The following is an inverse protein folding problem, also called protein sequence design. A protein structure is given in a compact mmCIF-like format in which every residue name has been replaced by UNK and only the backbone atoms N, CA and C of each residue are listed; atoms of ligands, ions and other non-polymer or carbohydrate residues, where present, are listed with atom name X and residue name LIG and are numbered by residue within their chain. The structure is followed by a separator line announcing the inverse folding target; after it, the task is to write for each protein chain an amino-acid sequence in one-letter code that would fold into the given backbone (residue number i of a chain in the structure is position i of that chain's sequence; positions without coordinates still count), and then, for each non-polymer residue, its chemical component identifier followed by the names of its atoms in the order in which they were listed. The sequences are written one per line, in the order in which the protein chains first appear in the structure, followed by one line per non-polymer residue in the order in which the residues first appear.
data_IF_359942749045
#
_entry.id   IF_359942749045
#
_cell.length_a   1.000
_cell.length_b   1.000
_cell.length_c   1.000
_cell.angle_alpha   90.00
_cell.angle_beta   90.00
_cell.angle_gamma   90.00
#
_symmetry.space_group_name_H-M   'P 1'
#
loop_
_entity.id
_entity.type
_entity.pdbx_description
1 polymer ?
#
# COMPACT_ATOMS: atom_id res chain seq x y z
N UNK A 1 2.75 -24.55 -38.04
CA UNK A 1 2.63 -24.77 -37.18
C UNK A 1 1.91 -24.27 -36.33
N UNK A 2 0.93 -24.37 -35.69
CA UNK A 2 -0.07 -23.09 -35.20
C UNK A 2 -0.25 -24.45 -33.96
N UNK A 3 0.26 -23.77 -32.20
CA UNK A 3 0.59 -23.66 -31.09
C UNK A 3 -0.60 -23.63 -30.59
N UNK A 4 -2.45 -24.34 -30.56
CA UNK A 4 -3.40 -23.87 -30.02
C UNK A 4 -3.15 -23.64 -28.54
N UNK A 5 -3.66 -22.37 -28.11
CA UNK A 5 -3.03 -21.94 -26.73
C UNK A 5 -3.73 -23.07 -25.53
N UNK A 6 -2.78 -23.88 -24.60
CA UNK A 6 -3.52 -24.91 -24.01
C UNK A 6 -4.18 -24.49 -23.09
N UNK A 7 -5.74 -25.05 -22.75
CA UNK A 7 -6.78 -24.34 -21.76
C UNK A 7 -5.96 -24.11 -20.52
N UNK A 8 -6.05 -23.12 -19.70
CA UNK A 8 -5.86 -23.28 -18.63
C UNK A 8 -6.53 -24.04 -17.48
N UNK A 9 -6.24 -24.89 -17.11
CA UNK A 9 -6.56 -25.99 -16.33
C UNK A 9 -7.71 -25.48 -14.96
N UNK A 10 -8.62 -25.09 -15.20
CA UNK A 10 -9.41 -24.61 -13.61
C UNK A 10 -8.77 -25.18 -12.31
N UNK A 11 -8.02 -24.61 -11.19
CA UNK A 11 -7.49 -24.49 -10.03
C UNK A 11 -8.79 -24.99 -9.29
N UNK A 12 -9.07 -26.27 -8.91
CA UNK A 12 -9.69 -26.54 -8.06
C UNK A 12 -10.04 -25.19 -6.95
N UNK A 13 -9.19 -25.08 -6.90
CA UNK A 13 -9.71 -23.55 -5.44
C UNK A 13 -8.64 -22.89 -5.92
N UNK A 14 -9.06 -21.49 -6.76
CA UNK A 14 -8.14 -20.36 -7.31
C UNK A 14 -8.12 -19.32 -5.73
N UNK A 15 -8.78 -19.62 -4.70
CA UNK A 15 -8.62 -18.47 -3.33
C UNK A 15 -7.34 -19.11 -2.64
N UNK A 16 -7.64 -20.07 -2.56
CA UNK A 16 -6.36 -21.25 -1.63
C UNK A 16 -4.91 -21.12 -2.27
N UNK A 17 -5.23 -21.33 -3.97
CA UNK A 17 -3.84 -21.35 -4.20
C UNK A 17 -3.50 -20.01 -4.34
N UNK A 18 -4.14 -18.58 -4.08
CA UNK A 18 -3.47 -17.60 -4.36
C UNK A 18 -2.77 -17.11 -2.84
N UNK A 19 -3.86 -17.18 -2.27
CA UNK A 19 -3.61 -17.14 -0.17
C UNK A 19 -1.61 -18.07 -0.03
N UNK A 20 -1.80 -19.67 -0.46
CA UNK A 20 -0.63 -20.14 -0.44
C UNK A 20 0.58 -19.57 -1.10
N UNK A 21 0.68 -19.02 -2.44
CA UNK A 21 1.11 -18.07 -3.37
C UNK A 21 1.82 -16.90 -2.27
N UNK A 22 0.60 -16.44 -2.01
CA UNK A 22 1.23 -15.11 -1.05
C UNK A 22 1.79 -15.50 -0.27
N UNK A 23 1.61 -16.47 0.96
CA UNK A 23 2.53 -16.74 2.25
C UNK A 23 3.61 -16.90 1.87
N UNK A 24 3.88 -18.05 0.78
CA UNK A 24 5.12 -18.35 0.06
C UNK A 24 6.21 -17.12 -0.62
N UNK A 25 5.45 -15.87 -1.08
CA UNK A 25 6.23 -15.50 -1.79
C UNK A 25 6.26 -13.99 -0.65
N UNK A 26 5.95 -13.91 1.03
CA UNK A 26 6.22 -12.76 1.47
C UNK A 26 5.96 -13.16 2.63
N UNK A 27 7.71 -12.32 2.38
CA UNK A 27 9.01 -12.91 4.28
C UNK A 27 9.04 -11.40 4.80
N UNK A 28 9.19 -12.01 6.10
CA UNK A 28 9.81 -10.42 7.21
C UNK A 28 8.83 -9.47 7.39
N UNK A 29 7.28 -9.76 6.79
CA UNK A 29 6.10 -9.31 7.31
C UNK A 29 5.93 -7.60 6.78
N UNK A 30 6.87 -7.79 5.60
CA UNK A 30 6.13 -6.25 4.47
C UNK A 30 5.94 -7.25 3.30
N UNK A 31 5.10 -6.55 2.51
CA UNK A 31 5.00 -6.61 1.20
C UNK A 31 4.87 -4.97 0.12
N UNK A 32 5.79 -4.68 -0.19
CA UNK A 32 5.69 -3.33 -1.33
C UNK A 32 4.81 -3.44 -1.72
N UNK A 33 4.47 -2.33 -2.65
CA UNK A 33 3.59 -1.73 -3.40
C UNK A 33 3.76 -2.74 -4.98
N UNK A 34 4.81 -3.12 -5.20
CA UNK A 34 5.65 -3.75 -6.66
C UNK A 34 4.84 -5.23 -6.07
N UNK A 35 5.31 -5.83 -5.66
CA UNK A 35 5.39 -7.51 -5.26
C UNK A 35 3.92 -7.25 -4.48
N UNK A 36 2.70 -6.52 -4.22
CA UNK A 36 1.66 -6.39 -4.00
C UNK A 36 1.00 -6.50 -5.74
N UNK A 37 1.29 -5.62 -6.22
CA UNK A 37 1.16 -5.73 -7.82
C UNK A 37 1.30 -6.54 -8.58
N UNK A 38 2.21 -7.69 -8.42
CA UNK A 38 2.71 -8.73 -8.88
C UNK A 38 2.08 -10.10 -8.75
N UNK A 39 1.81 -10.20 -7.36
CA UNK A 39 0.41 -10.83 -6.27
C UNK A 39 -0.92 -10.79 -7.30
N UNK A 40 -1.18 -9.74 -7.47
CA UNK A 40 -2.47 -9.48 -7.97
C UNK A 40 -2.85 -10.08 -9.66
N UNK A 41 -1.50 -9.30 -10.08
CA UNK A 41 -1.40 -9.94 -11.57
C UNK A 41 -1.61 -11.63 -11.65
N UNK A 42 -0.38 -12.13 -10.88
CA UNK A 42 -0.71 -13.38 -11.02
C UNK A 42 -2.01 -14.28 -10.41
N UNK A 43 -3.00 -13.84 -9.54
CA UNK A 43 -3.97 -13.70 -8.92
C UNK A 43 -5.21 -13.66 -10.52
N UNK A 44 -5.24 -13.04 -11.25
CA UNK A 44 -5.89 -12.45 -12.03
C UNK A 44 -5.08 -13.96 -13.48
N UNK A 45 -4.18 -13.87 -14.04
CA UNK A 45 -3.36 -14.60 -15.38
C UNK A 45 -3.49 -15.94 -14.75
N UNK A 46 -2.97 -16.63 -13.74
CA UNK A 46 -2.95 -17.82 -13.29
C UNK A 46 -4.39 -18.71 -12.82
N UNK A 47 -4.64 -17.86 -11.76
CA UNK A 47 -5.91 -18.15 -11.50
C UNK A 47 -7.49 -18.01 -11.82
N UNK A 48 -7.03 -16.77 -12.52
CA UNK A 48 -8.36 -16.79 -13.34
C UNK A 48 -9.62 -15.78 -13.19
N UNK A 49 -9.18 -15.49 -11.88
CA UNK A 49 -9.80 -14.42 -10.83
C UNK A 49 -10.61 -13.42 -11.56
N UNK A 50 -11.40 -12.30 -11.33
CA UNK A 50 -11.94 -11.11 -11.44
C UNK A 50 -10.43 -10.21 -10.55
N UNK A 51 -10.27 -8.61 -11.74
CA UNK A 51 -8.87 -7.89 -11.18
C UNK A 51 -9.49 -7.79 -9.60
N UNK A 52 -10.56 -7.30 -9.36
CA UNK A 52 -10.96 -6.94 -8.06
C UNK A 52 -11.09 -7.72 -7.01
N UNK A 53 -11.64 -8.66 -7.21
CA UNK A 53 -11.43 -10.49 -6.22
C UNK A 53 -9.70 -10.75 -5.98
N UNK A 54 -9.22 -10.38 -7.06
CA UNK A 54 -7.99 -10.84 -6.66
C UNK A 54 -6.88 -9.19 -5.85
N UNK A 55 -7.37 -8.17 -6.48
CA UNK A 55 -7.29 -7.20 -4.94
C UNK A 55 -7.78 -7.66 -3.56
N UNK A 56 -8.88 -7.97 -3.55
CA UNK A 56 -9.50 -7.78 -2.35
C UNK A 56 -8.63 -9.31 -1.48
N UNK A 57 -8.56 -10.60 -2.04
CA UNK A 57 -7.96 -11.48 -1.66
C UNK A 57 -6.32 -11.11 -1.15
N UNK A 58 -5.90 -10.58 -1.90
CA UNK A 58 -4.14 -10.24 -1.46
C UNK A 58 -4.40 -9.24 -0.51
N UNK A 59 -4.96 -8.54 -0.60
CA UNK A 59 -4.72 -7.71 0.99
C UNK A 59 -5.50 -8.38 2.67
N UNK A 60 -6.97 -9.67 2.17
CA UNK A 60 -7.07 -10.54 3.26
C UNK A 60 -5.90 -10.76 3.48
N UNK A 61 -5.11 -11.61 2.24
CA UNK A 61 -4.04 -12.50 3.09
C UNK A 61 -2.54 -12.18 3.52
N UNK A 62 -2.74 -10.73 3.32
CA UNK A 62 -1.79 -10.07 3.84
C UNK A 62 -2.13 -9.88 5.49
N UNK A 63 -3.41 -9.55 5.44
CA UNK A 63 -3.80 -8.82 6.94
C UNK A 63 -3.38 -10.37 7.58
N UNK A 64 -4.51 -11.70 7.56
CA UNK A 64 -4.39 -12.72 7.71
C UNK A 64 -3.05 -12.98 8.50
N UNK A 65 -1.49 -12.65 7.20
CA UNK A 65 -0.50 -12.85 7.79
C UNK A 65 0.46 -12.12 9.03
N UNK A 66 -0.40 -10.95 9.19
CA UNK A 66 0.29 -9.86 10.14
C UNK A 66 1.04 -9.38 9.30
N UNK A 67 1.52 -9.29 8.24
CA UNK A 67 2.31 -8.44 7.04
C UNK A 67 1.67 -6.74 6.73
N UNK A 68 2.60 -6.06 6.69
CA UNK A 68 2.07 -4.36 6.36
C UNK A 68 2.26 -4.80 4.54
N UNK A 69 0.91 -3.75 4.49
CA UNK A 69 1.04 -4.06 2.91
C UNK A 69 1.05 -2.35 2.50
N UNK A 70 2.13 -1.98 2.16
CA UNK A 70 2.43 -0.91 1.42
C UNK A 70 1.53 0.11 1.11
N UNK A 71 0.73 -0.21 -0.10
CA UNK A 71 -0.61 0.50 -0.63
C UNK A 71 -1.44 0.50 0.04
N UNK A 72 -1.57 -0.66 0.95
CA UNK A 72 -2.68 0.43 1.77
C UNK A 72 -2.20 1.38 2.96
N UNK A 73 -1.43 1.14 3.58
CA UNK A 73 -0.74 2.10 4.19
C UNK A 73 -0.69 3.85 3.46
N UNK A 74 0.10 3.39 2.25
CA UNK A 74 0.27 4.79 1.35
C UNK A 74 -1.16 5.63 1.56
N UNK A 75 -2.44 4.82 0.84
CA UNK A 75 -3.30 5.48 0.70
C UNK A 75 -4.02 5.83 2.05
N UNK A 76 -3.70 5.22 3.36
CA UNK A 76 -4.30 5.70 4.67
C UNK A 76 -3.51 6.92 5.27
N UNK A 77 -2.41 6.53 4.56
CA UNK A 77 -1.17 8.19 5.12
C UNK A 77 -1.74 9.25 3.88
N UNK A 78 -2.46 9.27 2.81
CA UNK A 78 -2.86 10.13 2.11
C UNK A 78 -4.02 11.05 2.69
N UNK A 79 -5.16 9.92 3.05
CA UNK A 79 -6.38 10.13 3.28
C UNK A 79 -5.94 11.10 5.03
N UNK A 80 -4.64 10.52 5.59
CA UNK A 80 -4.41 11.32 6.81
C UNK A 80 -3.90 12.67 6.25
N UNK A 81 -3.46 12.61 5.57
CA UNK A 81 -2.62 14.62 5.13
C UNK A 81 -3.64 15.21 4.42
N UNK A 82 -4.81 14.57 3.54
CA UNK A 82 -6.29 15.46 3.21
C UNK A 82 -6.75 15.94 4.35
N UNK A 83 -7.44 15.05 5.56
CA UNK A 83 -7.81 15.82 6.41
C UNK A 83 -7.32 16.91 7.20
N UNK A 84 -5.38 16.88 7.10
CA UNK A 84 -5.27 18.05 7.79
C UNK A 84 -4.95 18.92 7.21
N UNK A 85 -5.10 18.67 5.35
CA UNK A 85 -4.75 20.22 4.37
C UNK A 85 -5.76 20.48 3.52
N UNK A 86 -7.03 19.83 3.97
CA UNK A 86 -8.40 20.36 3.12
C UNK A 86 -8.96 21.38 3.18
N UNK A 87 -8.61 22.47 4.37
CA UNK A 87 -9.10 23.48 4.72
C UNK A 87 -8.07 24.71 4.42
N UNK A 88 -6.99 24.54 4.77
CA UNK A 88 -6.26 25.64 4.89
C UNK A 88 -4.31 25.11 3.97
N UNK A 89 -4.63 24.19 3.09
CA UNK A 89 -3.67 23.66 2.12
C UNK A 89 -2.26 23.92 3.78
N UNK A 90 -2.26 24.06 4.10
CA UNK A 90 -1.12 24.15 5.23
C UNK A 90 -0.85 22.15 6.10
N UNK A 91 0.38 22.01 5.91
CA UNK A 91 0.76 20.99 6.68
C UNK A 91 1.76 21.12 7.92
N UNK A 92 1.32 21.50 9.55
CA UNK A 92 2.58 22.15 10.38
C UNK A 92 3.23 20.88 10.56
N UNK A 93 4.56 20.84 11.27
CA UNK A 93 5.24 20.01 11.91
C UNK A 93 5.36 18.75 12.52
N UNK A 94 3.87 19.04 13.42
CA UNK A 94 3.05 18.32 14.19
C UNK A 94 2.03 17.18 13.58
N UNK A 95 1.61 17.85 12.66
CA UNK A 95 0.27 17.20 11.67
C UNK A 95 1.56 16.39 10.95
N UNK A 96 2.83 16.59 10.48
CA UNK A 96 3.00 15.78 9.79
C UNK A 96 3.62 14.27 10.43
N UNK A 97 4.34 14.75 11.72
CA UNK A 97 4.79 14.07 12.38
C UNK A 97 3.98 13.11 13.07
N UNK A 98 2.36 13.14 13.51
CA UNK A 98 1.19 12.25 13.98
C UNK A 98 0.68 11.54 12.58
N UNK A 99 0.69 12.20 11.46
CA UNK A 99 0.76 10.90 10.24
C UNK A 99 1.52 10.18 9.66
N UNK A 100 2.71 10.59 10.14
CA UNK A 100 3.85 9.69 10.11
C UNK A 100 3.99 8.89 10.65
N UNK A 101 3.59 8.98 11.60
CA UNK A 101 4.02 7.69 13.44
C UNK A 101 2.27 6.62 12.86
N UNK A 102 1.14 7.35 12.84
CA UNK A 102 0.11 6.34 12.71
C UNK A 102 0.16 5.54 11.42
N UNK A 103 1.21 5.23 10.71
CA UNK A 103 1.13 4.59 9.22
C UNK A 103 2.87 4.18 9.91
N UNK A 104 3.67 4.26 10.41
CA UNK A 104 5.16 4.07 10.59
C UNK A 104 5.20 2.85 11.73
N UNK A 105 4.48 2.90 12.58
CA UNK A 105 4.31 2.18 13.96
C UNK A 105 3.67 1.23 13.16
N UNK A 106 4.16 -0.04 13.68
CA UNK A 106 3.43 -1.62 13.45
C UNK A 106 1.89 -1.68 14.14
N UNK A 107 0.91 -1.80 13.74
CA UNK A 107 -0.33 -2.02 14.58
C UNK A 107 -0.29 -3.53 15.41
N UNK A 108 -1.21 -3.54 16.28
CA UNK A 108 -1.62 -4.69 16.88
C UNK A 108 -1.76 -5.99 16.16
N UNK A 109 -0.94 -7.49 16.57
CA UNK A 109 -0.57 -8.32 15.25
C UNK A 109 0.21 -7.98 13.90
N UNK A 110 0.68 -7.18 13.58
CA UNK A 110 2.01 -6.75 12.62
C UNK A 110 3.14 -6.47 13.17
N UNK A 111 4.37 -6.85 12.57
CA UNK A 111 5.80 -6.98 12.54
C UNK A 111 6.59 -5.38 12.61
N UNK A 112 5.59 -5.14 10.90
CA UNK A 112 6.08 -3.50 10.83
C UNK A 112 4.66 -3.00 10.53
N UNK A 113 5.11 -1.44 9.91
CA UNK A 113 4.83 -0.69 9.57
C UNK A 113 4.99 -0.24 8.21
N UNK A 114 4.45 0.90 7.67
CA UNK A 114 5.08 2.06 6.25
C UNK A 114 6.50 1.73 6.66
N UNK A 115 7.53 2.52 5.84
CA UNK A 115 8.89 2.38 5.58
C UNK A 115 8.96 4.02 6.01
N UNK A 116 9.62 4.57 6.86
CA UNK A 116 10.10 5.73 7.35
C UNK A 116 10.11 6.53 5.77
N UNK A 117 11.48 5.74 4.88
CA UNK A 117 11.46 6.67 3.73
C UNK A 117 10.32 6.70 2.85
N UNK A 118 9.65 5.88 2.83
CA UNK A 118 8.51 6.13 1.93
C UNK A 118 7.36 6.70 2.29
N UNK A 119 6.90 6.67 3.55
CA UNK A 119 5.96 7.51 4.07
C UNK A 119 6.80 8.74 4.05
N UNK A 120 7.64 9.71 4.51
CA UNK A 120 8.75 10.87 3.82
C UNK A 120 8.26 11.12 2.41
N UNK A 121 8.77 10.28 1.32
CA UNK A 121 8.70 10.75 0.25
C UNK A 121 7.37 10.97 -0.34
N UNK A 122 6.83 10.30 0.22
CA UNK A 122 4.78 10.36 -0.22
C UNK A 122 4.66 11.28 0.44
N UNK A 123 4.91 12.16 1.59
CA UNK A 123 4.16 13.43 2.33
C UNK A 123 4.33 14.65 1.31
N UNK A 124 6.30 14.26 1.01
CA UNK A 124 6.76 15.22 -0.07
C UNK A 124 5.41 15.59 -1.66
N UNK A 125 5.69 14.03 -2.36
CA UNK A 125 4.73 14.15 -3.08
C UNK A 125 3.61 14.70 -3.27
N UNK A 126 2.63 14.19 -2.21
CA UNK A 126 1.40 14.78 -2.06
C UNK A 126 1.48 16.34 -1.25
N UNK A 127 2.22 17.24 -0.78
CA UNK A 127 2.39 18.30 -1.01
C UNK A 127 2.52 18.89 -2.12
N UNK A 128 3.40 18.65 -2.87
CA UNK A 128 3.91 19.19 -3.77
C UNK A 128 2.50 19.35 -4.60
N UNK A 129 1.87 17.65 -5.33
CA UNK A 129 0.68 17.39 -5.94
C UNK A 129 -0.56 18.49 -5.68
N UNK A 130 -0.56 18.93 -4.44
CA UNK A 130 -1.64 19.66 -3.99
C UNK A 130 -1.40 21.13 -3.60
N UNK A 131 -0.25 21.28 -3.81
CA UNK A 131 0.15 22.89 -3.10
C UNK A 131 -0.36 23.12 -2.16
N UNK A 132 0.43 22.38 -1.16
CA UNK A 132 0.18 21.93 0.19
C UNK A 132 1.55 22.74 0.76
N UNK A 133 1.31 23.65 1.38
CA UNK A 133 2.95 24.06 1.84
C UNK A 133 3.21 24.03 3.82
N UNK A 134 4.07 23.64 3.75
CA UNK A 134 4.85 23.24 4.98
C UNK A 134 5.56 23.92 5.07
N UNK A 135 5.38 24.19 6.99
CA UNK A 135 6.39 25.08 7.81
C UNK A 135 8.00 25.01 7.81
N UNK A 136 8.75 25.96 7.13
CA UNK A 136 10.20 26.18 7.18
C UNK A 136 11.07 27.31 8.17
N UNK A 137 10.12 27.99 8.91
CA UNK A 137 10.50 28.73 10.01
C UNK A 137 9.18 29.29 10.59
N UNK A 138 9.84 29.95 11.71
CA UNK A 138 8.86 31.29 12.34
C UNK A 138 7.61 31.67 11.85
N UNK A 139 7.79 31.78 11.01
CA UNK A 139 6.20 32.78 9.77
C UNK A 139 6.35 32.08 8.51
N UNK A 140 7.49 31.21 8.16
CA UNK A 140 7.88 30.77 6.79
C UNK A 140 6.91 29.51 6.07
N UNK A 141 6.30 29.47 4.72
CA UNK A 141 5.65 28.75 4.65
C UNK A 141 5.77 28.44 2.97
N UNK A 142 5.99 26.96 2.52
CA UNK A 142 6.78 26.99 1.00
C UNK A 142 6.40 25.47 1.07
N UNK A 143 6.18 25.00 -0.48
CA UNK A 143 6.00 23.82 -0.69
C UNK A 143 6.85 22.90 -0.99
N UNK A 144 6.94 22.26 -0.23
CA UNK A 144 8.47 21.32 0.20
C UNK A 144 9.35 20.96 -1.67
#
# INVERSE_FOLDING_TARGET
MSGSPTPLQPVADPVAALRNRIAARVFGGYCDSVLRGELIQQGISDFGLEPAKAALLTDVALEGLGCANEQKLCDELTDLLRRFTDQDKKLDPKERSDAIQMVCKPRFGYSKGLELKVADALVVNFCRANGVRVKVGLLRWTIP
#
